data_IF_242393692572
#
_entry.id   IF_242393692572
#
_cell.length_a   1.000
_cell.length_b   1.000
_cell.length_c   1.000
_cell.angle_alpha   90.00
_cell.angle_beta   90.00
_cell.angle_gamma   90.00
#
_symmetry.space_group_name_H-M   'P 1'
#
loop_
_entity.id
_entity.type
_entity.pdbx_description
1 polymer ?
#
# COMPACT_ATOMS: atom_id res chain seq x y z
N UNK A 1 -62.93 29.36 1.98
CA UNK A 1 -61.78 30.05 2.06
C UNK A 1 -61.51 30.96 1.16
N UNK A 2 -60.66 31.81 1.45
CA UNK A 2 -60.61 33.34 0.83
C UNK A 2 -59.97 32.76 -0.05
N UNK A 3 -60.21 33.34 -1.40
CA UNK A 3 -58.56 33.40 -2.73
C UNK A 3 -57.06 33.45 -2.04
N UNK A 4 -57.14 34.48 -1.14
CA UNK A 4 -55.66 35.10 -0.60
C UNK A 4 -55.25 33.55 0.54
N UNK A 5 -55.80 32.98 0.85
CA UNK A 5 -55.50 31.37 1.83
C UNK A 5 -55.04 30.10 0.95
N UNK A 6 -55.99 30.36 -0.14
CA UNK A 6 -55.68 29.51 -1.77
C UNK A 6 -54.41 29.96 -2.17
N UNK A 7 -54.04 31.03 -2.68
CA UNK A 7 -52.71 31.67 -2.86
C UNK A 7 -51.71 31.54 -1.91
N UNK A 8 -51.79 32.00 -0.68
CA UNK A 8 -50.59 31.72 0.20
C UNK A 8 -50.50 30.26 0.18
N UNK A 9 -51.72 29.13 0.09
CA UNK A 9 -51.29 27.73 0.24
C UNK A 9 -50.59 26.81 -1.07
N UNK A 10 -51.08 27.77 -2.12
CA UNK A 10 -49.74 27.56 -3.64
C UNK A 10 -48.33 27.91 -3.70
N UNK A 11 -48.59 29.20 -2.74
CA UNK A 11 -47.04 29.84 -2.44
C UNK A 11 -46.28 29.13 -1.94
N UNK A 12 -46.97 28.88 -0.68
CA UNK A 12 -46.12 27.97 0.73
C UNK A 12 -46.03 26.40 0.11
N UNK A 13 -46.95 26.09 -0.67
CA UNK A 13 -46.78 24.53 -0.64
C UNK A 13 -45.57 22.86 -1.11
N UNK A 14 -44.53 24.54 -1.64
CA UNK A 14 -43.67 24.20 -1.91
C UNK A 14 -42.58 24.63 -1.23
N UNK A 15 -42.46 25.38 -0.44
CA UNK A 15 -41.71 25.71 0.63
C UNK A 15 -41.25 27.26 1.06
N UNK A 16 -41.01 27.55 2.21
CA UNK A 16 -41.86 29.57 3.04
C UNK A 16 -40.56 30.29 2.12
N UNK A 17 -39.46 29.92 2.10
CA UNK A 17 -38.54 30.71 1.23
C UNK A 17 -38.49 30.19 -0.62
N UNK A 18 -38.05 31.25 -0.98
CA UNK A 18 -37.80 31.21 -2.53
C UNK A 18 -36.64 30.33 -3.08
N UNK A 19 -35.87 29.84 -1.44
CA UNK A 19 -34.83 28.85 -2.06
C UNK A 19 -35.68 27.43 -1.62
N UNK A 20 -36.16 27.45 -0.93
CA UNK A 20 -37.15 25.89 -0.72
C UNK A 20 -38.02 25.60 -2.06
N UNK A 21 -38.54 26.78 -2.40
CA UNK A 21 -39.42 26.18 -3.90
C UNK A 21 -38.35 25.46 -4.71
N UNK A 22 -37.25 26.73 -5.15
CA UNK A 22 -36.59 26.43 -6.30
C UNK A 22 -35.94 24.58 -6.05
N UNK A 23 -35.59 24.81 -5.11
CA UNK A 23 -34.83 23.44 -4.45
C UNK A 23 -35.87 22.19 -4.47
N UNK A 24 -37.47 21.86 -4.27
CA UNK A 24 -38.15 21.35 -4.50
C UNK A 24 -38.62 21.17 -5.42
N UNK A 25 -38.53 22.53 -6.62
CA UNK A 25 -38.93 22.24 -8.21
C UNK A 25 -37.81 21.36 -8.63
N UNK A 26 -36.53 21.42 -8.30
CA UNK A 26 -35.61 21.10 -9.11
C UNK A 26 -35.31 19.43 -8.60
N UNK A 27 -35.63 19.16 -7.41
CA UNK A 27 -36.27 17.87 -6.36
C UNK A 27 -37.23 16.99 -7.46
N UNK A 28 -38.52 17.60 -7.59
CA UNK A 28 -39.77 16.87 -8.56
C UNK A 28 -38.68 16.75 -10.04
N UNK A 29 -38.31 17.72 -10.59
CA UNK A 29 -37.76 17.83 -12.17
C UNK A 29 -37.01 16.32 -11.98
N UNK A 30 -35.75 16.14 -11.28
CA UNK A 30 -35.33 15.00 -11.33
C UNK A 30 -36.09 13.61 -11.43
N UNK A 31 -37.25 13.78 -10.22
CA UNK A 31 -38.25 12.68 -9.82
C UNK A 31 -38.80 12.28 -11.27
N UNK A 32 -39.25 13.06 -11.80
CA UNK A 32 -39.79 12.63 -12.77
C UNK A 32 -39.23 12.14 -13.95
N UNK A 33 -37.86 12.87 -14.18
CA UNK A 33 -36.70 12.87 -14.92
C UNK A 33 -36.13 11.18 -14.65
N UNK A 34 -35.97 10.61 -13.21
CA UNK A 34 -35.83 9.30 -12.86
C UNK A 34 -36.69 8.34 -13.32
N UNK A 35 -37.91 8.62 -12.89
CA UNK A 35 -39.10 8.12 -13.62
C UNK A 35 -39.75 7.59 -15.01
N UNK A 36 -39.27 8.65 -15.97
CA UNK A 36 -39.48 8.47 -17.52
C UNK A 36 -38.26 8.52 -18.28
N UNK A 37 -37.51 8.06 -18.06
CA UNK A 37 -36.21 8.03 -18.87
C UNK A 37 -36.06 6.65 -18.92
N UNK A 38 -35.28 6.37 -20.31
CA UNK A 38 -35.27 5.12 -21.01
C UNK A 38 -33.99 4.61 -20.47
N UNK A 39 -33.17 4.99 -19.81
CA UNK A 39 -31.57 5.10 -19.40
C UNK A 39 -31.59 4.24 -18.00
N UNK A 40 -33.09 4.32 -17.23
CA UNK A 40 -33.48 3.82 -16.01
C UNK A 40 -33.60 2.07 -15.80
N UNK A 41 -32.44 1.30 -15.38
CA UNK A 41 -32.42 0.16 -15.76
C UNK A 41 -32.29 -0.60 -13.80
N UNK A 42 -32.98 -1.99 -14.02
CA UNK A 42 -32.52 -2.62 -12.57
C UNK A 42 -31.38 -3.13 -12.34
N UNK A 43 -30.50 -2.71 -11.13
CA UNK A 43 -28.84 -3.31 -11.08
C UNK A 43 -29.50 -3.74 -9.66
N UNK A 44 -27.94 -4.21 -9.91
CA UNK A 44 -27.67 -4.59 -7.77
C UNK A 44 -26.36 -4.08 -7.13
N UNK A 45 -26.70 -3.11 -6.22
CA UNK A 45 -25.70 -2.64 -5.24
C UNK A 45 -25.03 -2.84 -4.31
N UNK A 46 -23.90 -3.59 -4.17
CA UNK A 46 -23.45 -4.26 -3.00
C UNK A 46 -24.60 -5.25 -2.44
N UNK A 47 -25.53 -6.08 -3.16
CA UNK A 47 -26.13 -7.07 -3.24
C UNK A 47 -27.52 -6.85 -2.88
N UNK A 48 -27.98 -5.42 -2.91
CA UNK A 48 -29.05 -5.00 -2.81
C UNK A 48 -29.48 -4.24 -3.66
N UNK A 49 -31.01 -5.05 -4.89
CA UNK A 49 -31.79 -4.85 -5.61
C UNK A 49 -31.69 -3.40 -5.88
N UNK A 50 -31.70 -2.65 -6.56
CA UNK A 50 -32.22 -0.44 -6.85
C UNK A 50 -31.82 -0.70 -8.36
N UNK A 51 -32.56 0.15 -8.87
CA UNK A 51 -32.93 1.38 -10.13
C UNK A 51 -31.75 2.17 -10.22
N UNK A 52 -31.15 2.34 -11.24
CA UNK A 52 -30.40 3.33 -11.17
C UNK A 52 -30.28 3.72 -12.70
N UNK A 53 -30.00 4.99 -13.11
CA UNK A 53 -29.63 5.56 -14.39
C UNK A 53 -28.33 5.09 -14.91
N UNK A 54 -28.18 4.65 -16.10
CA UNK A 54 -26.73 4.91 -16.32
C UNK A 54 -26.30 5.52 -17.73
N UNK A 55 -25.20 6.52 -17.83
CA UNK A 55 -25.38 7.39 -19.34
C UNK A 55 -24.01 7.31 -19.49
N UNK A 56 -23.83 7.19 -20.25
CA UNK A 56 -22.69 6.71 -21.18
C UNK A 56 -21.50 8.27 -21.01
N UNK A 57 -20.70 7.82 -20.96
CA UNK A 57 -19.27 8.60 -20.77
C UNK A 57 -18.72 9.36 -22.14
N UNK A 58 -19.09 10.41 -22.56
CA UNK A 58 -18.51 11.09 -23.85
C UNK A 58 -17.71 11.64 -23.34
N UNK A 59 -16.35 11.61 -23.46
CA UNK A 59 -15.22 12.24 -23.63
C UNK A 59 -15.10 13.16 -25.02
N UNK A 60 -15.18 14.26 -25.26
CA UNK A 60 -15.41 14.78 -26.47
C UNK A 60 -13.83 15.01 -27.02
N UNK A 61 -13.07 14.92 -26.37
CA UNK A 61 -11.51 14.93 -26.26
C UNK A 61 -10.31 13.23 -26.89
N UNK A 62 -11.00 12.55 -26.37
CA UNK A 62 -11.05 11.17 -26.56
C UNK A 62 -11.13 10.27 -27.68
N UNK A 63 -10.85 9.86 -28.48
CA UNK A 63 -11.33 9.31 -29.74
C UNK A 63 -12.08 7.80 -29.51
N UNK A 64 -11.10 7.49 -28.70
CA UNK A 64 -11.05 6.09 -27.86
C UNK A 64 -12.32 5.54 -27.05
N UNK A 65 -13.37 4.79 -27.10
CA UNK A 65 -14.57 4.65 -26.37
C UNK A 65 -13.67 4.15 -24.89
N UNK A 66 -14.51 4.24 -23.92
CA UNK A 66 -14.18 4.12 -22.72
C UNK A 66 -15.53 3.42 -22.17
N UNK A 67 -14.79 2.13 -21.02
CA UNK A 67 -15.66 1.61 -20.51
C UNK A 67 -15.76 2.60 -19.14
N UNK A 68 -16.21 3.51 -19.31
CA UNK A 68 -16.59 4.37 -18.54
C UNK A 68 -18.11 4.73 -18.08
N UNK A 69 -19.12 4.47 -16.82
CA UNK A 69 -20.15 5.23 -17.19
C UNK A 69 -20.91 6.26 -15.72
N UNK A 70 -21.99 6.92 -16.55
CA UNK A 70 -21.81 8.20 -14.63
C UNK A 70 -22.94 6.95 -15.06
N UNK A 71 -23.51 6.67 -13.40
CA UNK A 71 -24.52 5.97 -12.34
C UNK A 71 -24.93 7.01 -11.70
N UNK A 72 -26.48 7.39 -11.74
CA UNK A 72 -27.36 8.08 -11.46
C UNK A 72 -28.22 7.78 -10.74
N UNK A 73 -28.76 8.09 -9.29
CA UNK A 73 -29.25 7.44 -8.27
C UNK A 73 -30.42 8.53 -7.36
N UNK A 74 -31.47 8.34 -6.73
CA UNK A 74 -31.98 8.90 -5.64
C UNK A 74 -31.20 8.57 -4.34
N UNK A 75 -31.07 9.74 -3.55
CA UNK A 75 -30.44 10.17 -2.25
C UNK A 75 -30.98 9.20 -1.34
N UNK A 76 -32.07 8.16 -1.12
CA UNK A 76 -32.26 6.80 -0.34
C UNK A 76 -31.34 6.07 -0.96
N UNK A 77 -30.89 5.38 -2.15
CA UNK A 77 -29.72 4.57 -1.94
C UNK A 77 -28.65 4.97 -1.37
N UNK A 78 -28.48 3.93 -1.06
CA UNK A 78 -27.01 3.95 -0.44
C UNK A 78 -25.59 3.12 -1.73
N UNK A 79 -25.00 4.06 -1.62
CA UNK A 79 -23.68 4.01 -2.78
C UNK A 79 -23.13 4.87 -2.41
N UNK A 80 -21.63 4.42 -2.60
CA UNK A 80 -20.45 5.10 -2.25
C UNK A 80 -19.10 5.00 -2.91
N UNK A 81 -18.31 5.47 -3.07
CA UNK A 81 -16.86 5.14 -3.73
C UNK A 81 -16.50 4.05 -3.20
N UNK A 82 -15.94 2.73 -3.85
CA UNK A 82 -15.79 1.39 -3.84
C UNK A 82 -16.87 0.53 -3.49
N UNK A 83 -18.36 0.93 -3.85
CA UNK A 83 -19.55 -0.31 -4.08
C UNK A 83 -19.37 -0.59 -5.30
N UNK A 84 -19.71 -2.00 -5.40
CA UNK A 84 -20.26 -3.07 -6.57
C UNK A 84 -21.19 -2.56 -7.47
N UNK A 85 -21.55 -2.42 -8.75
CA UNK A 85 -22.90 -2.40 -9.01
C UNK A 85 -22.62 -3.40 -10.35
N UNK A 86 -23.93 -4.55 -9.93
CA UNK A 86 -23.90 -5.31 -10.89
C UNK A 86 -25.09 -4.99 -12.12
N UNK A 87 -25.22 -4.85 -13.41
CA UNK A 87 -25.19 -4.31 -14.02
C UNK A 87 -25.41 -5.30 -15.52
N UNK A 88 -26.11 -5.38 -16.22
CA UNK A 88 -26.25 -6.05 -17.36
C UNK A 88 -25.16 -7.44 -17.28
N UNK A 89 -24.89 -8.28 -16.33
CA UNK A 89 -24.56 -9.32 -16.35
C UNK A 89 -22.41 -8.86 -16.21
N UNK A 90 -22.19 -7.83 -16.08
CA UNK A 90 -21.36 -7.11 -15.71
C UNK A 90 -21.06 -6.53 -14.34
N UNK A 91 -20.06 -6.42 -13.46
CA UNK A 91 -19.23 -5.73 -12.38
C UNK A 91 -19.10 -4.24 -13.14
N UNK A 92 -19.29 -3.59 -11.60
CA UNK A 92 -18.92 -1.82 -12.46
C UNK A 92 -18.40 -1.32 -10.90
N UNK A 93 -17.32 -0.90 -10.70
CA UNK A 93 -16.69 -0.45 -9.24
C UNK A 93 -16.78 1.08 -9.52
N UNK A 94 -17.79 1.53 -8.51
CA UNK A 94 -18.03 2.98 -8.45
C UNK A 94 -16.46 3.80 -7.60
N UNK A 95 -16.19 4.63 -8.46
CA UNK A 95 -14.52 5.12 -8.42
C UNK A 95 -14.84 6.91 -8.42
N UNK A 96 -15.80 6.97 -8.43
CA UNK A 96 -15.72 8.87 -7.98
C UNK A 96 -17.63 9.10 -7.56
N UNK A 97 -17.95 10.01 -6.95
CA UNK A 97 -19.00 10.55 -6.45
C UNK A 97 -19.04 12.05 -7.14
N UNK A 98 -19.94 12.71 -7.78
CA UNK A 98 -19.86 13.75 -7.61
C UNK A 98 -20.62 14.70 -6.35
N UNK A 99 -20.00 15.86 -5.42
CA UNK A 99 -20.23 16.80 -4.22
C UNK A 99 -21.48 17.31 -5.03
N UNK A 100 -22.73 17.17 -5.23
CA UNK A 100 -23.38 18.10 -6.19
C UNK A 100 -23.88 19.59 -5.44
N UNK A 101 -23.12 20.06 -5.81
CA UNK A 101 -23.76 21.89 -4.81
C UNK A 101 -25.33 21.79 -4.68
N UNK A 102 -26.40 21.07 -5.73
CA UNK A 102 -27.76 21.20 -5.22
C UNK A 102 -28.16 19.37 -4.75
N UNK A 103 -28.07 19.03 -3.28
CA UNK A 103 -28.23 17.53 -4.06
C UNK A 103 -29.70 17.35 -3.68
N UNK A 104 -29.57 17.07 -5.01
CA UNK A 104 -31.57 16.37 -5.27
C UNK A 104 -31.25 14.74 -5.74
N UNK A 105 -30.01 14.49 -6.25
CA UNK A 105 -29.34 13.37 -6.44
C UNK A 105 -28.06 12.85 -6.32
N UNK A 106 -27.55 11.59 -6.21
CA UNK A 106 -26.58 11.23 -6.38
C UNK A 106 -25.73 11.25 -8.04
N UNK A 107 -24.69 11.20 -8.46
CA UNK A 107 -24.16 10.98 -9.39
C UNK A 107 -22.69 10.34 -8.88
N UNK A 108 -21.99 9.16 -9.42
CA UNK A 108 -21.29 8.54 -9.29
C UNK A 108 -20.71 8.00 -11.05
N UNK A 109 -19.14 8.03 -10.81
CA UNK A 109 -18.74 7.42 -12.11
C UNK A 109 -18.33 5.96 -11.76
N UNK A 110 -18.33 5.20 -12.59
CA UNK A 110 -18.39 3.87 -12.30
C UNK A 110 -17.25 3.11 -14.00
N UNK A 111 -16.72 2.58 -13.74
CA UNK A 111 -15.65 2.15 -14.04
C UNK A 111 -16.45 0.35 -13.99
N UNK A 112 -15.51 -0.44 -15.19
CA UNK A 112 -16.06 -1.62 -15.74
C UNK A 112 -15.04 -2.25 -15.14
N UNK A 113 -15.69 -3.47 -14.53
CA UNK A 113 -14.64 -4.24 -13.54
C UNK A 113 -13.79 -5.48 -14.74
N UNK A 114 -12.96 -5.12 -15.41
CA UNK A 114 -12.17 -5.83 -16.15
C UNK A 114 -11.58 -7.25 -15.81
N UNK A 115 -11.43 -7.44 -14.14
CA UNK A 115 -10.39 -8.95 -13.72
C UNK A 115 -10.96 -8.97 -12.57
N UNK A 116 -11.13 -10.32 -12.35
CA UNK A 116 -10.69 -10.43 -10.58
C UNK A 116 -9.68 -11.47 -10.10
N UNK A 117 -9.63 -10.70 -8.58
CA UNK A 117 -8.29 -11.05 -8.70
C UNK A 117 -8.35 -11.66 -6.97
N UNK A 118 -7.59 -12.98 -7.50
CA UNK A 118 -7.73 -13.99 -6.10
C UNK A 118 -6.76 -14.07 -5.06
N UNK A 119 -6.34 -14.37 -3.73
CA UNK A 119 -5.12 -14.16 -2.95
C UNK A 119 -5.57 -15.17 -2.11
N UNK A 120 -4.50 -15.73 -1.23
CA UNK A 120 -4.80 -16.28 0.14
C UNK A 120 -4.76 -15.55 1.27
N UNK A 121 -5.78 -15.43 2.14
CA UNK A 121 -6.37 -14.29 3.39
C UNK A 121 -5.55 -15.37 4.27
N UNK A 122 -5.37 -16.64 5.10
CA UNK A 122 -4.81 -17.09 5.17
C UNK A 122 -4.30 -18.39 4.85
N UNK A 123 -2.83 -18.73 5.26
CA UNK A 123 -2.05 -19.55 4.19
C UNK A 123 -2.04 -21.01 5.43
N UNK A 124 -2.64 -20.98 6.45
CA UNK A 124 -3.05 -22.38 7.29
C UNK A 124 -4.01 -23.44 6.76
N UNK A 125 -4.88 -22.93 6.57
CA UNK A 125 -6.43 -23.57 6.15
C UNK A 125 -6.89 -23.37 4.18
N UNK A 126 -5.35 -22.71 3.56
CA UNK A 126 -5.40 -22.01 2.51
C UNK A 126 -6.74 -21.51 1.77
N UNK A 127 -7.35 -20.50 2.69
CA UNK A 127 -8.60 -19.70 2.47
C UNK A 127 -7.58 -18.25 1.27
N UNK A 128 -8.79 -18.55 0.49
CA UNK A 128 -9.04 -17.81 -0.51
C UNK A 128 -10.26 -16.36 -0.39
N UNK A 129 -10.02 -15.44 -0.52
CA UNK A 129 -10.37 -14.24 -0.45
C UNK A 129 -11.80 -14.00 -1.32
N UNK A 130 -12.77 -13.12 -0.49
CA UNK A 130 -14.32 -13.73 -0.90
C UNK A 130 -15.29 -15.03 -1.47
N UNK A 131 -13.90 -15.81 -0.43
CA UNK A 131 -15.09 -17.23 -0.09
C UNK A 131 -14.79 -18.28 -1.29
N UNK A 132 -13.42 -17.61 -2.00
CA UNK A 132 -12.67 -18.37 -3.25
C UNK A 132 -13.15 -17.67 -4.66
N UNK A 133 -13.98 -16.86 -4.71
CA UNK A 133 -14.24 -16.28 -5.94
C UNK A 133 -13.69 -14.93 -6.23
N UNK A 134 -12.79 -14.65 -5.39
CA UNK A 134 -11.93 -13.29 -5.86
C UNK A 134 -12.69 -11.96 -5.40
N UNK A 135 -12.15 -10.65 -5.22
CA UNK A 135 -12.61 -9.83 -6.15
C UNK A 135 -12.23 -8.99 -7.05
N UNK A 136 -13.76 -8.09 -7.43
CA UNK A 136 -13.30 -7.65 -8.99
C UNK A 136 -12.46 -6.49 -8.69
N UNK A 137 -11.72 -6.30 -9.69
CA UNK A 137 -10.99 -5.18 -9.88
C UNK A 137 -10.86 -4.29 -11.46
N UNK A 138 -10.45 -2.83 -11.24
CA UNK A 138 -10.31 -2.61 -12.07
C UNK A 138 -8.97 -1.89 -12.34
N UNK A 139 -8.41 -3.05 -14.05
CA UNK A 139 -6.83 -2.72 -13.89
C UNK A 139 -6.26 -2.27 -15.19
N UNK A 140 -5.05 -1.05 -15.06
CA UNK A 140 -5.14 -0.75 -16.25
C UNK A 140 -3.54 -0.42 -16.32
N UNK A 141 -3.04 -0.11 -17.27
CA UNK A 141 -1.23 -0.43 -17.47
C UNK A 141 -1.04 1.26 -17.15
N UNK A 142 -0.05 1.31 -16.09
CA UNK A 142 0.36 3.11 -15.66
C UNK A 142 1.20 3.36 -16.78
N UNK A 143 2.21 2.93 -17.59
CA UNK A 143 2.15 3.54 -18.36
C UNK A 143 2.30 4.04 -19.74
N UNK A 144 1.29 2.82 -20.06
CA UNK A 144 0.55 3.39 -21.14
C UNK A 144 -0.63 4.86 -20.78
N UNK A 145 -0.99 4.66 -19.85
CA UNK A 145 -1.85 5.42 -19.51
C UNK A 145 -1.35 7.25 -19.15
N UNK A 146 0.30 7.05 -18.09
CA UNK A 146 0.42 8.71 -18.26
C UNK A 146 1.14 8.92 -19.62
N UNK A 147 1.60 8.00 -20.57
CA UNK A 147 2.70 8.29 -21.95
C UNK A 147 1.59 8.92 -23.11
N UNK A 148 0.23 8.39 -22.94
CA UNK A 148 -0.92 8.22 -23.57
C UNK A 148 -0.38 7.46 -24.75
N UNK A 149 -1.25 7.10 -25.79
CA UNK A 149 -0.86 6.06 -27.21
C UNK A 149 0.23 6.79 -28.43
N UNK A 150 0.89 7.82 -27.93
CA UNK A 150 1.91 8.90 -29.33
C UNK A 150 2.93 8.44 -28.77
N UNK A 151 3.46 7.58 -28.88
CA UNK A 151 4.98 7.38 -28.45
C UNK A 151 6.00 7.25 -29.93
N UNK A 152 6.19 8.68 -29.99
CA UNK A 152 7.55 8.98 -30.70
C UNK A 152 8.80 8.88 -30.19
N UNK A 153 9.44 8.36 -29.85
CA UNK A 153 10.88 8.45 -29.39
C UNK A 153 11.74 8.04 -28.13
N UNK A 154 10.73 7.26 -27.23
CA UNK A 154 11.28 6.85 -25.94
C UNK A 154 11.05 5.25 -25.85
N UNK A 155 11.55 4.48 -26.26
CA UNK A 155 11.83 2.84 -26.33
C UNK A 155 12.39 2.30 -25.13
N UNK A 156 12.71 3.34 -24.14
CA UNK A 156 13.45 2.94 -22.67
C UNK A 156 12.10 2.97 -21.88
N UNK A 157 11.05 3.81 -21.93
CA UNK A 157 9.68 3.65 -21.07
C UNK A 157 8.96 2.37 -20.98
N UNK A 158 8.64 1.53 -21.94
CA UNK A 158 8.20 0.46 -22.01
C UNK A 158 8.77 -0.84 -21.56
N UNK A 159 10.10 -0.66 -21.39
CA UNK A 159 10.69 -1.99 -20.23
C UNK A 159 9.87 -1.57 -18.74
N UNK A 160 9.68 -0.44 -18.12
CA UNK A 160 9.15 -0.99 -16.57
C UNK A 160 7.59 -0.92 -17.03
N UNK A 161 6.90 -1.82 -17.82
CA UNK A 161 5.23 -1.26 -17.57
C UNK A 161 5.14 -1.51 -16.30
N UNK A 162 4.53 -0.86 -15.66
CA UNK A 162 3.81 -0.96 -14.47
C UNK A 162 2.29 -1.20 -14.54
N UNK A 163 1.23 -1.94 -13.77
CA UNK A 163 0.10 -1.41 -13.67
C UNK A 163 -0.87 -1.20 -12.50
N UNK A 164 -1.42 -0.10 -12.69
CA UNK A 164 -2.32 0.32 -11.26
C UNK A 164 -3.40 -0.99 -11.25
N UNK A 165 -3.85 -1.39 -10.40
CA UNK A 165 -4.94 -2.37 -9.89
C UNK A 165 -5.82 -1.56 -9.11
N UNK A 166 -6.76 -0.78 -8.72
CA UNK A 166 -8.31 -0.62 -7.49
C UNK A 166 -8.97 -1.71 -7.52
N UNK A 167 -8.86 -1.71 -5.95
CA UNK A 167 -10.19 -3.10 -5.51
C UNK A 167 -11.04 -1.74 -4.69
N UNK A 168 -11.92 -2.08 -4.08
CA UNK A 168 -13.14 -1.73 -2.83
C UNK A 168 -12.23 -1.99 -1.77
N UNK A 169 -11.91 -0.69 -0.68
CA UNK A 169 -11.44 -0.95 0.33
C UNK A 169 -12.56 -2.04 1.34
N UNK A 170 -11.49 -2.81 1.94
CA UNK A 170 -12.88 -3.74 2.63
C UNK A 170 -11.37 -4.54 3.92
N UNK A 171 -12.09 -5.31 4.94
CA UNK A 171 -11.14 -6.22 5.53
C UNK A 171 -10.34 -7.03 4.91
N UNK A 172 -10.51 -7.26 4.00
CA UNK A 172 -9.61 -8.63 3.09
C UNK A 172 -8.61 -7.93 2.33
N UNK A 173 -8.98 -6.96 1.18
CA UNK A 173 -8.16 -5.76 0.65
C UNK A 173 -7.05 -5.25 1.49
N UNK A 174 -7.51 -4.77 2.65
CA UNK A 174 -6.65 -4.05 3.04
C UNK A 174 -5.44 -4.82 4.14
N UNK A 175 -5.67 -6.31 3.95
CA UNK A 175 -4.27 -7.41 4.30
C UNK A 175 -3.57 -7.02 3.17
N UNK A 176 -3.87 -7.25 1.84
CA UNK A 176 -2.99 -6.32 0.47
C UNK A 176 -1.78 -5.34 1.22
N UNK A 177 -0.43 -5.76 1.01
CA UNK A 177 0.67 -5.33 1.19
C UNK A 177 1.80 -5.22 0.47
N UNK A 178 3.08 -4.08 0.52
CA UNK A 178 4.14 -4.15 -0.43
C UNK A 178 4.29 -5.88 -0.19
N UNK A 179 5.05 -6.03 -1.65
CA UNK A 179 5.66 -7.84 -1.61
C UNK A 179 4.49 -8.95 -1.82
N UNK A 180 3.26 -8.41 -1.47
CA UNK A 180 1.97 -9.21 -2.19
C UNK A 180 2.49 -9.64 -3.58
N UNK A 181 2.38 -10.78 -3.90
CA UNK A 181 2.41 -11.43 -5.44
C UNK A 181 0.89 -11.75 -5.66
N UNK A 182 0.41 -11.29 -7.27
CA UNK A 182 -0.92 -11.42 -7.97
C UNK A 182 -0.76 -11.92 -8.97
N UNK A 183 -1.76 -12.52 -8.95
CA UNK A 183 -2.09 -12.95 -10.91
C UNK A 183 -2.75 -11.72 -11.29
N UNK A 184 -2.15 -11.36 -12.39
CA UNK A 184 -2.95 -10.36 -13.07
C UNK A 184 -3.00 -11.02 -14.74
N UNK A 185 -4.13 -12.11 -14.92
CA UNK A 185 -4.16 -12.71 -16.29
C UNK A 185 -3.13 -13.73 -15.79
N UNK A 186 -2.46 -14.42 -16.87
CA UNK A 186 -1.42 -15.18 -17.24
C UNK A 186 -0.02 -14.69 -16.76
N UNK A 187 -0.19 -13.70 -15.44
CA UNK A 187 1.22 -13.11 -15.40
C UNK A 187 1.48 -12.86 -13.86
N UNK A 188 2.30 -12.95 -13.37
CA UNK A 188 2.07 -12.38 -11.89
C UNK A 188 3.23 -11.07 -11.86
N UNK A 189 2.38 -10.55 -10.53
CA UNK A 189 2.80 -9.62 -10.12
C UNK A 189 3.01 -8.69 -8.94
N UNK A 190 4.06 -8.44 -8.82
CA UNK A 190 4.40 -8.16 -7.40
C UNK A 190 3.98 -6.82 -6.67
N UNK A 191 3.23 -6.45 -5.79
CA UNK A 191 2.99 -4.88 -5.23
C UNK A 191 4.32 -4.14 -4.78
N UNK A 192 4.31 -3.40 -5.63
CA UNK A 192 5.74 -2.25 -4.72
C UNK A 192 5.14 -0.77 -4.03
N UNK A 193 3.46 -0.79 -4.16
CA UNK A 193 3.02 0.24 -3.56
C UNK A 193 1.37 0.43 -3.39
N UNK A 194 0.93 0.60 -2.07
CA UNK A 194 -0.43 0.35 -1.48
C UNK A 194 -0.53 2.38 -1.27
N UNK A 195 -1.97 2.40 -1.71
CA UNK A 195 -2.37 3.62 -1.65
C UNK A 195 -4.20 3.60 -0.94
N UNK A 196 -4.36 3.66 0.34
CA UNK A 196 -5.67 3.83 0.39
C UNK A 196 -5.81 5.17 1.09
N UNK A 197 -5.39 6.25 0.67
CA UNK A 197 -5.47 7.52 0.76
C UNK A 197 -6.55 8.68 -0.18
N UNK A 198 -5.73 8.51 -1.21
CA UNK A 198 -5.73 9.22 -2.54
C UNK A 198 -7.14 9.28 -2.61
N UNK A 199 -7.86 8.00 -2.65
CA UNK A 199 -9.48 7.56 -2.91
C UNK A 199 -9.86 6.70 -2.09
N UNK A 200 -10.62 7.92 -0.94
CA UNK A 200 -11.68 6.83 0.56
C UNK A 200 -12.87 6.04 -0.21
N UNK A 201 -12.64 4.70 0.35
CA UNK A 201 -13.67 3.89 -0.52
C UNK A 201 -12.88 2.83 -1.30
N UNK A 202 -11.23 3.11 -2.23
CA UNK A 202 -10.82 2.38 -2.74
C UNK A 202 -9.55 2.37 -2.51
N UNK A 203 -8.55 0.66 -2.72
CA UNK A 203 -7.58 0.88 -2.48
C UNK A 203 -6.81 0.50 -4.04
N UNK A 204 -5.73 1.77 -4.09
CA UNK A 204 -4.89 1.47 -5.36
C UNK A 204 -3.94 0.92 -5.23
N UNK A 205 -2.91 0.02 -6.00
CA UNK A 205 -2.14 -0.85 -5.89
C UNK A 205 -0.92 -0.70 -6.98
N UNK A 206 0.21 -0.44 -6.92
CA UNK A 206 0.77 0.06 -7.61
C UNK A 206 1.49 -1.12 -7.98
N UNK A 207 1.67 -1.96 -9.12
CA UNK A 207 2.30 -3.43 -9.69
C UNK A 207 3.46 -3.06 -10.57
N UNK A 208 4.35 -3.89 -9.77
CA UNK A 208 5.60 -4.89 -10.77
C UNK A 208 5.40 -6.16 -11.39
N UNK A 209 5.91 -6.44 -13.14
CA UNK A 209 5.77 -7.47 -13.01
C UNK A 209 7.04 -8.89 -12.43
N UNK A 210 6.53 -9.74 -11.66
CA UNK A 210 7.26 -10.78 -11.16
C UNK A 210 7.00 -11.79 -12.15
N UNK A 211 8.09 -12.84 -11.69
CA UNK A 211 7.99 -14.03 -12.18
C UNK A 211 7.35 -15.45 -11.40
N UNK A 212 6.89 -16.48 -12.45
CA UNK A 212 6.23 -17.25 -11.62
C UNK A 212 7.04 -18.50 -10.88
N UNK A 213 6.63 -18.76 -9.78
CA UNK A 213 7.28 -19.65 -9.05
C UNK A 213 6.18 -21.19 -8.96
N UNK A 214 6.62 -22.18 -9.66
CA UNK A 214 5.49 -23.14 -10.11
C UNK A 214 5.74 -24.52 -8.77
N UNK A 215 6.64 -24.04 -7.67
CA UNK A 215 6.75 -24.90 -6.08
C UNK A 215 5.49 -24.32 -5.46
N UNK A 216 5.80 -22.71 -5.52
CA UNK A 216 4.27 -21.94 -4.58
C UNK A 216 3.33 -21.56 -5.29
N UNK A 217 2.98 -21.26 -6.68
CA UNK A 217 2.09 -20.44 -6.78
C UNK A 217 1.31 -21.65 -7.54
N UNK A 218 -0.28 -21.67 -7.48
CA UNK A 218 -1.41 -22.50 -8.11
C UNK A 218 -1.35 -21.51 -9.55
N UNK A 219 -1.11 -22.13 -10.47
CA UNK A 219 -0.96 -21.64 -11.69
C UNK A 219 -2.44 -21.91 -12.29
N UNK A 220 -2.90 -22.90 -12.07
CA UNK A 220 -4.45 -23.36 -12.61
C UNK A 220 -5.81 -22.32 -12.04
N UNK A 221 -5.33 -22.32 -10.72
CA UNK A 221 -7.10 -21.25 -10.65
C UNK A 221 -5.95 -19.66 -9.88
N UNK A 222 -5.03 -19.50 -10.50
CA UNK A 222 -3.88 -18.24 -10.82
C UNK A 222 -4.08 -17.62 -9.26
N UNK A 223 -3.71 -17.92 -8.65
CA UNK A 223 -3.18 -17.92 -6.73
C UNK A 223 -2.04 -18.07 -6.71
N UNK A 224 -1.08 -16.50 -6.71
CA UNK A 224 0.22 -16.37 -6.58
C UNK A 224 0.32 -16.89 -4.56
N UNK A 225 1.47 -17.69 -4.65
CA UNK A 225 2.05 -17.88 -3.43
C UNK A 225 0.90 -19.10 -2.22
N UNK A 226 0.32 -19.86 -3.42
CA UNK A 226 -0.86 -20.84 -2.58
C UNK A 226 -0.20 -22.01 -1.85
N UNK A 227 0.95 -22.18 -2.49
CA UNK A 227 1.34 -23.68 -1.41
C UNK A 227 2.26 -23.39 -0.67
N UNK A 228 2.73 -21.98 -0.22
CA UNK A 228 3.39 -21.07 0.65
C UNK A 228 3.15 -21.57 1.62
N UNK A 229 4.14 -22.20 2.87
CA UNK A 229 3.87 -22.89 4.03
C UNK A 229 3.85 -21.23 4.25
N UNK A 230 2.97 -21.76 6.02
CA UNK A 230 2.82 -20.21 6.91
C UNK A 230 4.55 -19.94 7.18
N UNK A 231 5.02 -19.27 7.14
CA UNK A 231 6.23 -18.46 7.77
C UNK A 231 5.69 -17.98 9.02
N UNK A 232 5.68 -18.35 9.85
CA UNK A 232 5.08 -18.08 11.22
C UNK A 232 5.41 -16.42 11.49
N UNK A 233 4.09 -16.01 11.65
CA UNK A 233 4.24 -14.52 11.84
C UNK A 233 5.22 -14.20 12.84
N UNK A 234 5.72 -14.82 13.84
CA UNK A 234 6.95 -15.10 14.56
C UNK A 234 8.23 -14.27 13.70
N UNK A 235 8.57 -14.97 12.81
CA UNK A 235 9.57 -14.35 11.94
C UNK A 235 9.09 -13.05 11.12
N UNK A 236 8.06 -12.90 10.96
CA UNK A 236 7.80 -11.59 10.70
C UNK A 236 7.45 -10.42 11.65
N UNK A 237 7.37 -11.08 12.87
CA UNK A 237 7.61 -9.96 14.04
C UNK A 237 8.98 -9.64 14.29
N UNK A 238 10.22 -10.35 13.65
CA UNK A 238 11.62 -10.35 13.77
C UNK A 238 11.95 -9.77 12.41
N UNK A 239 11.04 -9.59 11.33
CA UNK A 239 11.52 -8.74 10.28
C UNK A 239 10.73 -7.59 9.88
N UNK A 240 9.56 -7.16 11.02
CA UNK A 240 9.43 -5.20 10.99
C UNK A 240 9.91 -5.22 12.51
N UNK A 241 11.25 -5.38 13.45
CA UNK A 241 12.02 -5.32 13.95
C UNK A 241 12.94 -4.82 12.29
N UNK A 242 13.12 -3.23 11.77
CA UNK A 242 13.96 -2.49 11.43
C UNK A 242 15.19 -3.41 11.73
N UNK A 243 15.78 -3.29 11.04
CA UNK A 243 17.04 -3.95 10.99
C UNK A 243 17.80 -3.26 11.84
N UNK A 244 17.24 -2.78 12.87
CA UNK A 244 18.49 -1.76 14.00
C UNK A 244 19.73 -1.83 13.35
N UNK A 245 19.96 -0.82 12.52
CA UNK A 245 21.14 -0.73 12.46
C UNK A 245 22.11 -0.75 13.37
N UNK A 246 23.01 -2.10 14.12
CA UNK A 246 24.02 -2.25 15.26
C UNK A 246 24.92 -1.48 14.83
N UNK A 247 25.67 -1.08 15.68
CA UNK A 247 27.10 -1.04 15.66
C UNK A 247 27.82 -1.20 16.66
N UNK A 248 29.35 -1.29 16.86
CA UNK A 248 30.20 -1.38 18.20
C UNK A 248 30.74 0.31 18.39
N UNK A 249 29.64 0.02 19.49
CA UNK A 249 29.87 1.52 20.60
C UNK A 249 31.22 1.26 21.51
N UNK A 250 32.52 2.30 21.18
CA UNK A 250 33.35 2.77 21.38
C UNK A 250 34.58 3.63 21.64
N UNK A 251 35.30 3.75 21.66
CA UNK A 251 36.32 4.80 20.98
C UNK A 251 37.23 4.91 19.90
N UNK A 252 37.19 5.44 18.69
CA UNK A 252 38.11 5.10 17.78
C UNK A 252 39.27 5.59 17.64
N UNK A 253 39.77 6.51 19.03
CA UNK A 253 41.13 7.14 19.33
C UNK A 253 41.27 6.62 20.51
N UNK A 254 42.03 5.55 20.78
CA UNK A 254 42.67 4.82 21.93
C UNK A 254 44.42 4.76 22.33
N UNK A 255 44.33 5.76 23.94
CA UNK A 255 45.71 6.27 24.29
C UNK A 255 46.36 4.79 24.59
N UNK A 256 47.47 5.34 24.69
CA UNK A 256 48.88 4.03 25.02
C UNK A 256 48.56 3.83 26.64
N UNK A 257 48.77 2.21 27.12
CA UNK A 257 48.82 2.26 28.18
C UNK A 257 47.04 2.14 29.11
N UNK A 258 45.81 2.85 28.23
CA UNK A 258 45.04 2.88 28.93
C UNK A 258 43.43 1.68 28.19
N UNK A 259 42.59 1.79 29.33
CA UNK A 259 41.96 0.17 29.18
C UNK A 259 40.74 0.93 28.25
N UNK A 260 40.00 0.64 27.00
CA UNK A 260 38.46 0.72 26.78
C UNK A 260 37.96 -0.53 26.55
N UNK A 261 36.43 0.05 26.70
CA UNK A 261 35.53 -1.23 26.45
C UNK A 261 34.54 -0.50 25.46
N UNK A 262 34.30 -2.36 24.56
CA UNK A 262 33.48 -2.10 23.41
C UNK A 262 31.95 -2.74 23.55
N UNK A 263 31.12 -2.68 22.90
CA UNK A 263 29.65 -2.73 22.88
C UNK A 263 28.94 -3.09 21.73
N UNK A 264 28.07 -4.25 21.65
CA UNK A 264 27.16 -3.51 20.23
C UNK A 264 26.00 -3.39 20.90
N UNK A 265 25.42 -2.21 20.41
CA UNK A 265 24.60 -1.17 20.67
C UNK A 265 23.58 -0.74 18.85
N UNK A 266 22.33 -0.75 19.36
CA UNK A 266 21.58 -0.28 18.38
C UNK A 266 20.36 0.52 18.86
N UNK A 267 20.46 1.88 18.04
CA UNK A 267 19.43 2.73 18.48
C UNK A 267 18.02 2.53 17.94
N UNK A 268 16.76 2.56 18.75
CA UNK A 268 15.63 2.64 18.55
C UNK A 268 15.21 4.29 17.54
N UNK A 269 13.66 3.83 17.07
CA UNK A 269 13.23 5.37 16.51
C UNK A 269 12.89 6.15 17.78
N UNK A 270 13.11 5.61 18.85
CA UNK A 270 12.94 6.22 19.98
C UNK A 270 13.96 7.36 20.83
N UNK A 271 15.19 6.76 20.38
CA UNK A 271 16.24 6.99 21.00
C UNK A 271 17.18 6.51 21.75
N UNK A 272 16.38 5.20 22.02
CA UNK A 272 17.06 4.15 23.22
C UNK A 272 17.51 3.30 22.88
N UNK A 273 18.78 3.72 23.14
CA UNK A 273 20.58 2.42 23.37
C UNK A 273 19.71 0.92 23.37
N UNK A 274 19.70 -0.17 22.73
CA UNK A 274 19.87 -1.86 23.01
C UNK A 274 20.58 -2.01 23.11
N UNK A 275 21.09 -2.95 24.03
CA UNK A 275 22.27 -4.05 23.83
C UNK A 275 22.48 -5.22 23.31
N UNK A 276 22.93 -5.46 22.21
CA UNK A 276 22.76 -7.44 21.57
C UNK A 276 24.07 -7.85 22.39
N UNK A 277 23.76 -8.94 21.99
CA UNK A 277 24.34 -10.38 22.29
C UNK A 277 25.65 -10.34 21.63
N UNK A 278 26.53 -10.60 21.29
CA UNK A 278 28.18 -10.55 20.18
C UNK A 278 27.86 -12.22 20.51
N UNK A 279 28.45 -12.61 19.50
CA UNK A 279 28.33 -14.30 19.85
C UNK A 279 29.49 -14.66 19.16
N UNK A 280 30.37 -13.88 18.63
CA UNK A 280 32.21 -13.82 18.22
C UNK A 280 32.43 -11.96 18.67
N UNK A 281 33.91 -11.94 19.14
CA UNK A 281 34.37 -10.67 19.03
C UNK A 281 35.70 -11.52 18.18
N UNK A 282 36.20 -11.14 16.98
CA UNK A 282 37.39 -11.25 16.26
C UNK A 282 38.41 -10.10 15.91
N UNK A 283 39.31 -10.18 16.08
CA UNK A 283 40.45 -9.65 16.10
C UNK A 283 41.48 -9.97 15.14
N UNK A 284 41.71 -9.31 14.11
CA UNK A 284 42.73 -8.89 12.79
C UNK A 284 44.05 -9.15 13.79
N UNK A 285 44.74 -10.23 12.98
CA UNK A 285 46.15 -10.36 13.50
C UNK A 285 46.49 -10.51 14.83
N UNK A 286 46.17 -11.68 15.74
CA UNK A 286 46.43 -11.92 16.85
C UNK A 286 48.30 -11.26 17.44
N UNK A 287 48.86 -11.79 16.64
CA UNK A 287 50.32 -11.40 16.78
C UNK A 287 50.60 -10.22 16.36
N UNK A 288 50.18 -9.27 15.76
CA UNK A 288 50.74 -7.91 15.74
C UNK A 288 49.71 -7.07 16.25
N UNK A 289 48.75 -7.41 16.78
CA UNK A 289 47.74 -6.37 17.49
C UNK A 289 47.72 -6.01 18.88
N UNK A 290 47.88 -4.52 18.34
CA UNK A 290 48.31 -3.53 19.45
C UNK A 290 47.76 -3.73 21.08
N UNK A 291 46.60 -4.31 20.89
CA UNK A 291 45.96 -4.37 22.71
C UNK A 291 46.60 -6.13 23.44
N UNK A 292 46.03 -5.81 24.30
CA UNK A 292 45.55 -6.89 25.58
C UNK A 292 44.11 -7.02 25.75
N UNK A 293 44.00 -8.04 25.63
CA UNK A 293 42.36 -8.48 25.79
C UNK A 293 42.20 -8.64 26.84
N UNK A 294 41.49 -7.91 28.55
CA UNK A 294 41.20 -8.46 29.95
C UNK A 294 40.08 -8.75 29.88
N UNK A 295 39.35 -8.52 28.98
CA UNK A 295 37.70 -9.15 29.41
C UNK A 295 37.29 -9.09 28.12
N UNK A 296 36.45 -10.92 27.75
CA UNK A 296 35.67 -10.77 26.96
C UNK A 296 34.71 -11.56 26.83
N UNK A 297 33.31 -11.28 26.35
CA UNK A 297 32.33 -11.90 27.20
C UNK A 297 31.14 -12.05 25.93
N UNK A 298 30.01 -12.45 25.73
CA UNK A 298 29.19 -12.07 25.27
C UNK A 298 28.77 -11.07 25.13
N UNK A 299 29.01 -9.59 25.95
CA UNK A 299 28.13 -8.52 25.98
C UNK A 299 28.81 -7.59 26.05
N UNK A 300 30.39 -7.41 25.60
CA UNK A 300 31.28 -6.52 26.02
C UNK A 300 33.01 -7.13 25.78
N UNK A 301 33.65 -6.64 25.08
CA UNK A 301 35.00 -6.53 25.26
C UNK A 301 35.85 -5.48 25.49
N UNK A 302 36.89 -5.77 26.54
CA UNK A 302 37.39 -4.39 27.20
C UNK A 302 39.16 -5.00 26.83
N UNK A 303 39.61 -3.81 25.93
CA UNK A 303 41.20 -3.93 25.55
C UNK A 303 41.63 -2.66 26.33
N UNK A 304 43.12 -3.50 26.39
CA UNK A 304 44.01 -2.79 26.96
C UNK A 304 44.88 -1.89 25.89
N UNK A 305 45.49 -0.88 25.59
CA UNK A 305 46.30 -0.50 24.29
C UNK A 305 47.75 -1.02 25.28
N UNK A 306 49.00 -1.51 24.33
CA UNK A 306 49.83 -1.93 24.73
C UNK A 306 50.62 -0.75 25.05
N UNK A 307 51.24 -0.43 26.17
CA UNK A 307 52.29 0.88 26.68
C UNK A 307 53.71 0.94 25.28
N UNK A 308 53.59 0.69 23.79
CA UNK A 308 54.35 1.03 23.36
C UNK A 308 54.16 2.34 22.29
N UNK A 309 55.39 3.43 22.16
CA UNK A 309 55.61 4.06 21.36
C UNK A 309 55.23 3.97 19.76
N UNK A 310 55.96 2.79 19.37
CA UNK A 310 55.88 2.62 17.85
C UNK A 310 54.96 2.31 17.68
N UNK A 311 53.52 2.00 17.98
CA UNK A 311 52.45 1.49 18.24
C UNK A 311 51.30 2.86 17.61
N UNK A 312 51.85 3.98 18.15
CA UNK A 312 51.35 5.61 17.77
C UNK A 312 50.96 5.63 16.25
N UNK A 313 50.06 5.50 15.81
CA UNK A 313 49.72 6.07 14.32
C UNK A 313 49.04 5.11 13.97
N UNK A 314 49.17 3.33 14.36
CA UNK A 314 48.67 2.06 13.79
C UNK A 314 47.24 2.62 14.19
N UNK A 315 46.69 1.86 12.93
CA UNK A 315 44.89 1.39 13.57
C UNK A 315 44.92 -0.35 13.34
N UNK A 316 44.06 -0.56 14.12
CA UNK A 316 43.49 -2.11 14.36
C UNK A 316 41.72 -2.16 14.05
N UNK A 317 41.17 -3.08 13.49
CA UNK A 317 40.20 -3.12 13.52
C UNK A 317 39.69 -4.41 14.22
N UNK A 318 38.97 -4.05 14.90
CA UNK A 318 37.95 -5.07 16.08
C UNK A 318 37.00 -5.27 15.37
N UNK A 319 36.08 -6.46 15.30
CA UNK A 319 34.93 -6.95 14.35
C UNK A 319 34.54 -7.82 15.64
N UNK A 320 32.59 -7.24 15.32
CA UNK A 320 32.08 -8.67 16.44
C UNK A 320 30.88 -9.31 15.27
N UNK A 321 30.47 -10.29 15.66
CA UNK A 321 29.33 -11.13 14.88
C UNK A 321 28.18 -11.57 15.79
N UNK A 322 26.82 -10.58 15.02
CA UNK A 322 25.61 -10.66 15.82
C UNK A 322 24.70 -11.14 14.54
N UNK A 323 24.37 -12.22 14.60
CA UNK A 323 22.96 -13.23 14.32
C UNK A 323 23.42 -13.20 12.61
N UNK A 324 24.83 -13.94 12.35
CA UNK A 324 25.55 -13.69 11.24
C UNK A 324 25.94 -12.31 9.98
N UNK A 325 25.53 -11.50 11.04
CA UNK A 325 26.19 -10.31 10.19
C UNK A 325 27.70 -9.93 11.24
N UNK A 326 28.37 -9.58 10.01
CA UNK A 326 29.97 -8.91 10.72
C UNK A 326 29.51 -7.43 10.75
N UNK A 327 30.24 -6.67 11.60
CA UNK A 327 30.38 -5.55 11.54
C UNK A 327 31.97 -5.08 11.75
N UNK A 328 32.64 -3.76 11.78
CA UNK A 328 34.58 -3.96 12.18
C UNK A 328 33.43 -2.25 12.84
N UNK A 329 35.12 -2.02 14.15
CA UNK A 329 35.11 -0.57 13.95
C UNK A 329 37.01 -0.22 13.77
N UNK A 330 36.70 0.51 13.73
CA UNK A 330 38.61 1.06 13.05
C UNK A 330 39.28 1.70 14.25
N UNK A 331 39.90 0.98 15.07
CA UNK A 331 40.45 2.09 16.25
C UNK A 331 42.17 2.63 15.92
N UNK A 332 42.37 3.90 15.85
CA UNK A 332 43.67 4.20 16.27
C UNK A 332 44.26 4.55 17.40
N UNK A 333 45.71 4.16 16.95
CA UNK A 333 46.41 4.63 18.52
C UNK A 333 46.76 5.82 18.51
N UNK A 334 46.67 6.65 19.77
CA UNK A 334 47.02 7.74 19.84
C UNK A 334 47.90 8.18 21.27
N UNK A 335 48.80 8.84 20.59
CA UNK A 335 49.50 9.06 22.27
C UNK A 335 48.84 9.23 23.54
N UNK A 336 49.86 9.25 24.35
CA UNK A 336 49.52 9.37 26.03
C UNK A 336 49.14 10.82 26.02
N UNK A 337 49.65 11.72 25.75
CA UNK A 337 49.50 12.65 26.13
C UNK A 337 48.65 13.73 24.95
N UNK A 338 48.54 13.70 23.97
CA UNK A 338 47.85 14.25 22.76
C UNK A 338 46.47 14.21 22.80
#
# INVERSE_FOLDING_TARGET
MSFADNYRRKMTGMGATQYDRSFANKARQFELFFENTLTKQDCIIDGKKTQAVFQDHSQSNNKDLSDDKYLVVPNNVEVGVGSYVEWRDNDWLVFTEEVKTIPTHQQLKIKHVNMRIKWVIDYANRAICNNGKGWGAYVQNQTLYTLGVSFSGQHTALANAKMMLYLQDNKETRKLRVGTRLFLGRQVYKVEFVDPISRIGLINLLLDEDTKNPETDNIDEQIADYWKAEENHLSNKNKSQESLEWHIQGSEKDRLGRVYTYKVVSVNSGGSEIQHDVQEWIVEDIESFPFIIQERNNKQITLRVKDDFRLVGQTANLMAKVNNSVKNITIKIVNKFG
#
